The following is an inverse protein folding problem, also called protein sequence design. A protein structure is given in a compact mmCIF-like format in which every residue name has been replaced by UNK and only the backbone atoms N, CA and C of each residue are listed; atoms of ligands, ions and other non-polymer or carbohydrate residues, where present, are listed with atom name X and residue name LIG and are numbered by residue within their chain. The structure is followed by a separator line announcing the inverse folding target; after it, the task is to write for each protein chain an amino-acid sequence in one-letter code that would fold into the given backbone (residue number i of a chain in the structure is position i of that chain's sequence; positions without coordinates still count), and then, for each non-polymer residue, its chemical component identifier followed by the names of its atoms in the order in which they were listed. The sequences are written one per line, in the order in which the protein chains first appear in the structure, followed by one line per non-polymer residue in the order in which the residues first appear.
data_IF_824489446365
#
_entry.id   IF_824489446365
#
_cell.length_a   1.000
_cell.length_b   1.000
_cell.length_c   1.000
_cell.angle_alpha   90.00
_cell.angle_beta   90.00
_cell.angle_gamma   90.00
#
_symmetry.space_group_name_H-M   'P 1'
#
loop_
_entity.id
_entity.type
_entity.pdbx_description
1 polymer ?
#
# COMPACT_ATOMS: atom_id res chain seq x y z
N UNK A 1 17.54 19.93 7.72
CA UNK A 1 15.97 19.23 7.09
C UNK A 1 15.59 20.70 6.17
N UNK A 2 14.87 20.56 4.97
CA UNK A 2 14.45 21.58 4.65
C UNK A 2 12.85 20.77 4.33
N UNK A 3 11.71 21.64 3.68
CA UNK A 3 10.98 21.80 3.50
C UNK A 3 9.58 20.93 4.39
N UNK A 4 8.69 20.61 4.81
CA UNK A 4 7.47 20.71 4.81
C UNK A 4 7.36 20.33 6.04
N UNK A 5 8.26 18.77 6.37
CA UNK A 5 8.67 18.28 7.73
C UNK A 5 9.17 19.45 9.18
N UNK A 6 10.40 19.89 8.58
CA UNK A 6 10.65 21.15 8.85
C UNK A 6 9.72 21.95 9.47
N UNK A 7 8.92 22.75 8.67
CA UNK A 7 7.92 23.67 8.81
C UNK A 7 6.51 23.19 10.01
N UNK A 8 6.72 22.12 9.56
CA UNK A 8 5.36 21.10 10.83
C UNK A 8 6.24 21.47 12.13
N UNK A 9 7.56 21.08 12.16
CA UNK A 9 8.12 20.63 13.84
C UNK A 9 8.31 22.14 14.27
N UNK A 10 9.15 23.04 13.61
CA UNK A 10 8.90 24.35 13.69
C UNK A 10 8.24 24.80 14.67
N UNK A 11 6.61 24.76 13.62
CA UNK A 11 5.43 25.31 14.17
C UNK A 11 5.06 25.10 15.45
N UNK A 12 4.72 23.38 15.47
CA UNK A 12 4.84 22.82 16.89
C UNK A 12 5.85 22.99 17.82
N UNK A 13 7.13 23.52 17.89
CA UNK A 13 7.71 23.95 18.82
C UNK A 13 7.41 25.23 19.26
N UNK A 14 7.05 25.92 18.22
CA UNK A 14 6.34 27.45 17.93
C UNK A 14 5.16 27.52 19.18
N UNK A 15 4.12 26.54 18.79
CA UNK A 15 3.16 26.99 19.60
C UNK A 15 3.25 26.42 21.28
N UNK A 16 4.21 25.16 21.27
CA UNK A 16 4.59 24.65 22.44
C UNK A 16 5.11 26.26 23.68
N UNK A 17 6.42 26.46 23.13
CA UNK A 17 6.74 27.68 23.38
C UNK A 17 6.06 28.57 23.78
N UNK A 18 4.79 29.02 23.09
CA UNK A 18 3.94 29.63 23.23
C UNK A 18 2.35 29.85 24.54
N UNK A 19 2.55 28.17 24.59
CA UNK A 19 1.41 27.55 25.11
C UNK A 19 0.19 28.40 24.28
N UNK A 20 -0.37 28.10 23.10
CA UNK A 20 -1.53 28.63 22.02
C UNK A 20 -1.09 28.08 21.23
N UNK A 21 -2.05 27.59 20.18
CA UNK A 21 -2.14 27.30 18.80
C UNK A 21 -2.58 28.73 17.89
N UNK A 22 -2.89 29.58 18.59
CA UNK A 22 -3.64 30.72 18.03
C UNK A 22 -2.63 31.35 17.02
N UNK A 23 -3.57 31.76 16.02
CA UNK A 23 -2.33 32.42 14.80
C UNK A 23 -1.35 31.38 14.20
N UNK A 24 -0.97 30.11 14.64
CA UNK A 24 -0.61 28.81 14.09
C UNK A 24 -1.16 28.71 12.49
N UNK A 25 -0.71 28.63 11.61
CA UNK A 25 -1.00 28.33 10.44
C UNK A 25 -0.54 26.97 9.61
N UNK A 26 -1.40 26.07 9.59
CA UNK A 26 -1.09 24.74 8.90
C UNK A 26 -1.55 24.58 7.69
N UNK A 27 -0.80 24.85 6.36
CA UNK A 27 -0.75 24.08 5.10
C UNK A 27 -1.96 23.16 4.95
N UNK A 28 -3.46 23.01 5.04
CA UNK A 28 -3.99 21.58 5.34
C UNK A 28 -3.78 21.27 3.49
N UNK A 29 -3.24 20.14 3.34
CA UNK A 29 -3.27 19.86 1.76
C UNK A 29 -4.60 18.81 1.76
N UNK A 30 -5.09 18.28 0.63
CA UNK A 30 -5.97 17.53 0.37
C UNK A 30 -5.91 16.39 1.06
N UNK A 31 -4.67 15.73 0.99
CA UNK A 31 -4.17 14.13 0.98
C UNK A 31 -4.66 13.96 2.56
N UNK A 32 -4.81 14.48 3.79
CA UNK A 32 -5.24 13.78 4.55
C UNK A 32 -6.89 14.06 4.99
N UNK A 33 -7.44 14.85 4.09
CA UNK A 33 -9.82 14.77 4.36
C UNK A 33 -10.05 13.04 3.92
N UNK A 34 -9.26 12.36 2.86
CA UNK A 34 -9.67 11.32 2.51
C UNK A 34 -9.85 10.08 3.69
N UNK A 35 -9.09 10.38 4.81
CA UNK A 35 -8.52 9.91 6.19
C UNK A 35 -9.83 10.41 6.91
N UNK A 36 -10.54 11.26 7.32
CA UNK A 36 -11.23 11.67 8.00
C UNK A 36 -12.77 11.62 6.73
N UNK A 37 -12.88 11.09 5.84
CA UNK A 37 -13.84 10.79 4.74
C UNK A 37 -14.14 9.42 5.51
N UNK A 38 -12.93 8.82 5.28
CA UNK A 38 -13.26 7.00 5.45
C UNK A 38 -13.71 6.99 7.15
N UNK A 39 -12.79 7.97 8.14
CA UNK A 39 -13.18 7.60 9.44
C UNK A 39 -14.62 8.15 9.67
N UNK A 40 -15.35 9.22 9.19
CA UNK A 40 -16.65 9.54 8.86
C UNK A 40 -17.85 8.40 8.37
N UNK A 41 -17.38 7.77 7.66
CA UNK A 41 -18.15 6.80 6.68
C UNK A 41 -18.72 5.59 7.70
N UNK A 42 -17.18 4.80 8.39
CA UNK A 42 -17.58 4.29 9.17
C UNK A 42 -18.02 4.37 10.26
N UNK A 43 -17.71 5.70 11.14
CA UNK A 43 -18.60 5.94 12.22
C UNK A 43 -19.79 6.62 12.07
N UNK A 44 -20.62 6.99 11.02
CA UNK A 44 -21.78 7.30 10.71
C UNK A 44 -22.78 6.81 9.64
N UNK A 45 -21.97 5.56 9.39
CA UNK A 45 -22.54 5.16 7.90
C UNK A 45 -22.89 5.53 7.11
N UNK A 46 -21.96 6.59 6.42
CA UNK A 46 -22.52 6.99 5.56
C UNK A 46 -22.97 6.82 3.92
N UNK A 47 -22.41 4.96 3.92
CA UNK A 47 -22.62 4.22 2.34
C UNK A 47 -21.03 5.21 1.89
N UNK A 48 -20.70 5.76 2.10
CA UNK A 48 -19.75 7.09 0.90
C UNK A 48 -19.14 5.65 -0.02
N UNK A 49 -18.96 6.11 -1.19
CA UNK A 49 -18.15 5.05 -2.28
C UNK A 49 -16.81 5.97 -2.26
N UNK A 50 -15.66 4.81 -1.58
CA UNK A 50 -14.43 4.84 -1.79
C UNK A 50 -13.66 4.14 -1.95
N UNK A 51 -12.53 4.07 -3.28
CA UNK A 51 -11.60 2.90 -3.21
C UNK A 51 -10.53 2.30 -2.26
N UNK A 52 -11.33 1.12 -2.03
CA UNK A 52 -10.40 0.70 -0.80
C UNK A 52 -9.86 -0.64 -1.58
N UNK A 53 -8.30 -1.11 -0.69
CA UNK A 53 -7.89 -2.19 -0.81
C UNK A 53 -8.63 -3.47 -0.19
N UNK A 54 -9.81 -4.33 -0.74
CA UNK A 54 -9.58 -5.30 -0.16
C UNK A 54 -9.37 -6.81 -1.19
N UNK A 55 -9.69 -7.74 -0.44
CA UNK A 55 -9.98 -9.27 -0.81
C UNK A 55 -10.74 -9.06 -1.52
N UNK A 56 -10.25 -10.03 -3.40
CA UNK A 56 -11.04 -9.82 -4.28
C UNK A 56 -12.33 -10.41 -4.37
N UNK A 57 -12.32 -12.10 -3.89
CA UNK A 57 -13.84 -12.73 -3.67
C UNK A 57 -14.03 -12.07 -4.52
N UNK A 58 -14.22 -12.56 -6.01
CA UNK A 58 -15.38 -12.36 -7.18
C UNK A 58 -15.56 -10.77 -7.64
N UNK A 59 -15.34 -9.59 -7.33
CA UNK A 59 -15.04 -8.46 -6.97
C UNK A 59 -14.67 -8.17 -8.53
N UNK A 60 -13.73 -8.17 -9.00
CA UNK A 60 -13.22 -9.19 -10.43
C UNK A 60 -13.18 -10.50 -11.08
N UNK A 61 -13.97 -10.80 -11.62
CA UNK A 61 -14.89 -12.14 -11.75
C UNK A 61 -13.79 -13.23 -12.16
N UNK A 62 -12.98 -12.40 -13.36
CA UNK A 62 -11.55 -13.29 -13.54
C UNK A 62 -10.42 -13.59 -13.06
N UNK A 63 -10.23 -12.83 -12.00
CA UNK A 63 -8.91 -12.79 -11.50
C UNK A 63 -8.90 -13.75 -10.21
N UNK A 64 -7.45 -14.08 -9.69
CA UNK A 64 -7.61 -14.43 -8.45
C UNK A 64 -8.10 -13.78 -7.07
N UNK A 65 -9.39 -15.28 -6.52
CA UNK A 65 -9.66 -14.78 -5.63
C UNK A 65 -9.48 -14.22 -4.03
N UNK A 66 -7.99 -14.75 -3.94
CA UNK A 66 -7.40 -13.92 -3.23
C UNK A 66 -6.02 -12.78 -2.77
N UNK A 67 -6.19 -12.26 -4.08
CA UNK A 67 -5.30 -11.02 -4.61
C UNK A 67 -6.29 -9.95 -4.00
N UNK A 68 -5.45 -9.18 -2.96
CA UNK A 68 -5.90 -7.87 -2.57
C UNK A 68 -6.01 -7.01 -3.79
N UNK A 69 -7.43 -6.61 -3.87
CA UNK A 69 -7.33 -5.69 -5.65
C UNK A 69 -8.08 -4.27 -4.42
N UNK A 70 -7.60 -3.41 -5.66
CA UNK A 70 -7.93 -1.67 -5.13
C UNK A 70 -9.54 -1.42 -5.76
N UNK A 71 -10.59 -1.73 -5.36
CA UNK A 71 -11.93 -1.44 -6.25
C UNK A 71 -12.83 -0.78 -5.33
N UNK A 72 -13.96 0.20 -6.51
CA UNK A 72 -14.72 0.78 -5.58
C UNK A 72 -15.78 -0.25 -4.64
N UNK A 73 -15.58 0.41 -2.87
CA UNK A 73 -16.07 0.28 -2.20
C UNK A 73 -17.62 1.43 -1.76
N UNK A 74 -18.52 0.19 -0.84
CA UNK A 74 -19.86 1.10 -0.11
C UNK A 74 -18.87 1.24 1.27
N UNK A 75 -18.98 2.25 2.27
CA UNK A 75 -18.07 1.92 4.01
C UNK A 75 -19.29 2.94 4.12
N UNK A 76 -19.54 1.52 5.10
CA UNK A 76 -20.52 1.52 6.47
C UNK A 76 -19.57 1.24 7.27
N UNK A 77 -20.17 1.20 8.95
CA UNK A 77 -20.69 0.64 9.92
C UNK A 77 -19.64 -0.86 10.13
N UNK A 78 -19.99 -1.55 9.14
CA UNK A 78 -19.71 -3.07 9.24
C UNK A 78 -18.88 -3.22 8.19
N UNK A 79 -17.90 -1.74 7.67
CA UNK A 79 -16.61 -1.58 6.60
C UNK A 79 -16.93 -1.72 5.58
N UNK A 80 -16.11 -2.38 4.75
CA UNK A 80 -16.25 -1.91 3.35
C UNK A 80 -17.00 -3.29 2.55
N UNK A 81 -17.79 -2.62 1.97
CA UNK A 81 -18.91 -3.36 0.65
C UNK A 81 -18.50 -3.37 -0.79
N UNK A 82 -17.59 -4.06 -1.22
CA UNK A 82 -17.20 -4.00 -2.77
C UNK A 82 -17.86 -3.99 -3.82
N UNK A 83 -17.84 -3.52 -4.74
CA UNK A 83 -18.28 -3.30 -6.00
C UNK A 83 -18.10 -4.42 -6.89
N UNK A 84 -19.26 -5.12 -7.73
CA UNK A 84 -18.81 -6.08 -8.92
C UNK A 84 -18.44 -4.88 -9.60
N UNK A 85 -17.04 -5.69 -10.53
CA UNK A 85 -15.86 -5.14 -11.94
C UNK A 85 -16.48 -5.73 -12.90
N UNK A 86 -17.17 -6.99 -12.39
CA UNK A 86 -16.82 -7.90 -13.96
C UNK A 86 -15.59 -8.36 -13.81
N UNK A 87 -15.65 -8.55 -15.48
CA UNK A 87 -14.42 -9.52 -15.77
C UNK A 87 -13.69 -7.86 -16.49
N UNK A 88 -12.33 -7.98 -15.88
CA UNK A 88 -11.38 -6.90 -16.80
C UNK A 88 -11.02 -7.39 -18.13
N UNK A 89 -10.08 -6.96 -19.12
CA UNK A 89 -9.82 -7.02 -20.26
C UNK A 89 -8.19 -7.74 -20.25
N UNK A 90 -7.86 -8.92 -21.32
CA UNK A 90 -7.03 -9.56 -21.55
C UNK A 90 -5.53 -8.80 -20.86
N UNK A 91 -5.58 -7.63 -21.25
CA UNK A 91 -4.20 -6.90 -21.21
C UNK A 91 -4.04 -6.75 -19.85
N UNK A 92 -4.75 -5.57 -19.06
CA UNK A 92 -4.73 -5.36 -17.22
C UNK A 92 -4.72 -6.29 -16.50
N UNK A 93 -4.80 -7.70 -16.80
CA UNK A 93 -5.35 -8.97 -16.44
C UNK A 93 -4.13 -9.70 -16.85
N UNK A 94 -3.32 -9.74 -17.29
CA UNK A 94 -1.66 -9.99 -17.60
C UNK A 94 -0.85 -8.94 -17.04
N UNK A 95 -0.97 -7.88 -17.15
CA UNK A 95 -0.17 -6.91 -16.01
C UNK A 95 -0.21 -7.17 -14.64
N UNK A 96 -1.96 -7.23 -13.91
CA UNK A 96 -2.02 -7.82 -12.17
C UNK A 96 -1.65 -8.77 -12.35
N UNK A 97 -1.94 -10.03 -12.98
CA UNK A 97 -1.07 -11.28 -12.51
C UNK A 97 0.17 -11.58 -12.33
N UNK A 98 0.81 -11.05 -13.33
CA UNK A 98 2.16 -10.87 -12.78
C UNK A 98 3.01 -9.93 -11.66
N UNK A 99 2.17 -8.73 -11.27
CA UNK A 99 2.46 -7.89 -10.39
C UNK A 99 2.06 -8.38 -8.83
N UNK A 100 0.81 -9.24 -8.59
CA UNK A 100 0.42 -9.97 -7.92
C UNK A 100 1.05 -11.19 -7.27
N UNK A 101 1.55 -11.87 -8.36
CA UNK A 101 2.57 -12.79 -8.02
C UNK A 101 3.54 -12.52 -7.66
N UNK A 102 3.96 -11.35 -7.87
CA UNK A 102 5.35 -10.33 -7.12
C UNK A 102 5.15 -10.55 -5.75
N UNK A 103 3.96 -9.76 -5.75
CA UNK A 103 3.82 -8.87 -3.80
C UNK A 103 3.37 -10.44 -3.20
N UNK A 104 2.56 -11.65 -3.78
CA UNK A 104 2.60 -12.96 -3.05
C UNK A 104 3.84 -13.69 -2.47
N UNK A 105 4.61 -13.88 -4.06
CA UNK A 105 6.33 -13.95 -3.27
C UNK A 105 6.59 -13.48 -2.40
N UNK A 106 6.86 -11.82 -2.54
CA UNK A 106 7.58 -11.44 -1.59
C UNK A 106 6.83 -11.68 0.05
N UNK A 107 5.57 -12.17 -0.08
CA UNK A 107 5.02 -12.37 1.27
C UNK A 107 5.66 -13.93 1.43
N UNK A 108 5.70 -14.64 1.15
CA UNK A 108 5.74 -15.79 0.82
C UNK A 108 7.11 -16.27 1.34
N UNK A 109 7.91 -15.17 0.95
CA UNK A 109 9.52 -15.38 1.03
C UNK A 109 9.65 -14.95 3.05
N UNK A 110 9.14 -13.81 3.07
CA UNK A 110 9.30 -13.39 4.22
C UNK A 110 8.54 -14.39 5.82
N UNK A 111 6.76 -14.67 5.46
CA UNK A 111 6.66 -16.01 6.02
C UNK A 111 7.47 -17.41 6.19
N UNK A 112 8.17 -17.38 5.38
CA UNK A 112 9.13 -19.00 4.85
C UNK A 112 10.19 -18.46 5.54
N UNK A 113 11.19 -17.41 5.48
CA UNK A 113 12.98 -17.17 5.65
C UNK A 113 13.20 -17.10 4.57
N UNK A 114 12.70 -17.52 2.51
CA UNK A 114 13.30 -17.89 1.48
C UNK A 114 13.74 -16.98 0.90
N UNK A 115 14.99 -17.35 0.77
CA UNK A 115 15.78 -16.80 -0.20
C UNK A 115 15.30 -16.59 -1.35
N UNK A 116 15.11 -17.57 -1.97
CA UNK A 116 14.54 -18.01 -3.58
C UNK A 116 13.19 -17.59 -3.82
N UNK A 117 12.49 -17.47 -2.82
CA UNK A 117 11.14 -17.07 -3.33
C UNK A 117 11.52 -15.05 -3.36
N UNK A 118 12.08 -14.82 -2.37
CA UNK A 118 12.50 -13.51 -2.58
C UNK A 118 12.75 -13.00 -4.21
N UNK A 119 14.02 -13.82 -4.45
CA UNK A 119 14.59 -13.73 -5.86
C UNK A 119 13.53 -13.99 -6.55
N UNK A 120 12.70 -14.68 -6.89
CA UNK A 120 11.47 -15.20 -7.77
C UNK A 120 10.62 -13.86 -7.71
N UNK A 121 10.31 -13.01 -6.87
CA UNK A 121 9.43 -12.10 -6.96
C UNK A 121 10.44 -10.83 -7.33
N UNK A 122 11.83 -10.62 -7.21
CA UNK A 122 12.16 -9.58 -7.53
C UNK A 122 12.38 -9.78 -9.38
N UNK A 123 13.23 -11.08 -9.57
CA UNK A 123 12.66 -11.35 -10.88
C UNK A 123 11.80 -11.19 -11.93
N UNK A 124 10.90 -11.71 -11.27
CA UNK A 124 9.50 -11.54 -11.98
C UNK A 124 8.75 -10.15 -12.15
N UNK A 125 9.39 -9.43 -11.18
CA UNK A 125 8.84 -7.28 -11.51
C UNK A 125 9.38 -7.49 -13.38
N UNK A 126 8.53 -6.63 -13.39
CA UNK A 126 8.61 -5.78 -15.06
C UNK A 126 9.40 -4.77 -14.95
N UNK A 127 9.92 -3.80 -13.87
CA UNK A 127 11.15 -3.17 -13.45
C UNK A 127 12.51 -3.58 -14.13
N UNK A 128 12.54 -5.42 -13.59
CA UNK A 128 13.64 -6.02 -13.12
C UNK A 128 14.26 -6.39 -14.83
N UNK A 129 15.25 -6.68 -15.69
CA UNK A 129 15.47 -6.84 -16.82
C UNK A 129 15.68 -8.33 -16.93
N UNK A 130 16.18 -8.61 -15.61
CA UNK A 130 16.56 -9.99 -15.91
C UNK A 130 17.26 -10.94 -14.57
N UNK A 131 17.16 -12.44 -14.52
CA UNK A 131 17.08 -12.96 -12.90
C UNK A 131 18.64 -12.42 -12.09
N UNK A 132 20.19 -12.56 -13.05
CA UNK A 132 21.11 -11.86 -12.64
C UNK A 132 21.06 -10.95 -11.95
N UNK A 133 20.75 -10.03 -12.77
CA UNK A 133 19.98 -8.24 -12.35
C UNK A 133 19.20 -8.38 -10.41
N UNK A 134 18.30 -8.98 -11.08
CA UNK A 134 17.07 -9.72 -9.83
C UNK A 134 18.15 -10.15 -8.90
N UNK A 135 19.17 -11.03 -8.87
CA UNK A 135 20.04 -11.72 -7.79
C UNK A 135 20.55 -10.83 -6.93
N UNK A 136 21.50 -9.71 -7.59
CA UNK A 136 22.81 -8.52 -7.52
C UNK A 136 21.86 -7.63 -6.72
N UNK A 137 20.46 -7.20 -6.86
CA UNK A 137 19.60 -6.47 -5.99
C UNK A 137 18.94 -7.31 -4.80
N UNK A 138 18.82 -8.10 -4.79
CA UNK A 138 18.15 -9.24 -4.07
C UNK A 138 19.93 -8.75 -2.92
N UNK A 139 20.88 -9.36 -3.32
CA UNK A 139 21.89 -9.46 -2.10
C UNK A 139 22.23 -7.93 -1.36
N UNK A 140 22.50 -7.08 -2.51
CA UNK A 140 22.86 -5.58 -2.05
C UNK A 140 21.52 -5.46 -1.11
N UNK A 141 20.08 -5.25 -1.29
CA UNK A 141 18.79 -5.21 -0.89
C UNK A 141 18.89 -6.26 0.41
N UNK A 142 19.77 -7.13 0.83
CA UNK A 142 19.52 -7.83 2.37
C UNK A 142 20.49 -7.14 2.88
N UNK A 143 21.90 -7.07 2.73
CA UNK A 143 22.84 -5.95 3.57
C UNK A 143 22.16 -5.03 3.80
N UNK A 144 21.95 -4.13 2.95
CA UNK A 144 21.42 -2.58 3.19
C UNK A 144 19.97 -2.76 4.39
N UNK A 145 18.96 -3.96 4.42
CA UNK A 145 17.69 -4.01 5.53
C UNK A 145 18.36 -5.29 6.79
N UNK A 146 19.28 -5.38 6.97
CA UNK A 146 20.08 -5.93 8.02
C UNK A 146 19.39 -5.53 9.48
N UNK A 147 18.69 -6.15 10.16
CA UNK A 147 17.94 -5.87 11.28
C UNK A 147 16.37 -5.86 11.62
N UNK A 148 16.57 -5.16 9.99
CA UNK A 148 14.75 -5.12 9.68
C UNK A 148 14.12 -6.18 9.04
N UNK A 149 14.67 -6.55 8.12
CA UNK A 149 14.36 -8.44 7.49
C UNK A 149 14.07 -9.40 8.22
N UNK A 150 13.59 -10.42 8.33
CA UNK A 150 13.85 -11.79 8.54
C UNK A 150 14.79 -12.19 7.67
N UNK A 151 15.54 -13.34 8.82
CA UNK A 151 16.45 -14.35 8.13
C UNK A 151 16.05 -14.90 6.91
N UNK A 152 16.56 -14.92 5.43
CA UNK A 152 16.60 -15.96 4.96
C UNK A 152 17.49 -16.69 4.35
N UNK A 153 17.46 -17.71 4.26
CA UNK A 153 17.67 -19.16 3.78
C UNK A 153 17.33 -19.94 2.67
#
# INVERSE_FOLDING_TARGET
MAGREKEVFDMAREITRRGTAEGAHFHAGAHATFIVDLACAIAFNTQERMLLIVENNGAIANFDETAMVEVPCLVGVNGPEPLAMGKIPSFQKGLMEQQVAVEKLVVDAWIEGSYQKLWQAIALSKTVPSASVAKAILDELIVANEGYWPALH
#
